data_IF_562357651754
#
_entry.id   IF_562357651754
#
_cell.length_a   1.000
_cell.length_b   1.000
_cell.length_c   1.000
_cell.angle_alpha   90.00
_cell.angle_beta   90.00
_cell.angle_gamma   90.00
#
_symmetry.space_group_name_H-M   'P 1'
#
loop_
_entity.id
_entity.type
_entity.pdbx_description
1 polymer ?
#
# COMPACT_ATOMS: atom_id res chain seq x y z
N UNK A 1 41.09 -31.04 -9.11
CA UNK A 1 39.95 -29.51 -8.76
C UNK A 1 38.80 -29.71 -8.34
N UNK A 2 37.96 -29.86 -7.66
CA UNK A 2 36.41 -29.87 -7.60
C UNK A 2 35.97 -28.36 -7.46
N UNK A 3 35.55 -28.59 -8.70
CA UNK A 3 34.58 -26.79 -9.08
C UNK A 3 33.38 -27.00 -8.08
N UNK A 4 33.84 -26.24 -6.32
CA UNK A 4 32.40 -25.97 -5.83
C UNK A 4 31.27 -25.64 -6.69
N UNK A 5 30.30 -25.73 -7.15
CA UNK A 5 29.36 -25.00 -7.65
C UNK A 5 28.75 -24.53 -6.51
N UNK A 6 28.58 -23.10 -6.17
CA UNK A 6 28.00 -22.31 -5.36
C UNK A 6 26.76 -22.13 -5.81
N UNK A 7 25.65 -22.98 -5.49
CA UNK A 7 24.11 -22.78 -5.45
C UNK A 7 24.28 -21.34 -4.63
N UNK A 8 23.66 -19.65 -4.94
CA UNK A 8 23.35 -19.10 -4.54
C UNK A 8 21.50 -19.42 -4.72
N UNK A 9 21.03 -20.06 -3.36
CA UNK A 9 19.86 -20.31 -3.19
C UNK A 9 19.08 -18.94 -2.84
N UNK A 10 18.79 -17.75 -4.26
CA UNK A 10 18.14 -16.42 -4.01
C UNK A 10 16.69 -16.85 -3.91
N UNK A 11 16.66 -17.02 -1.93
CA UNK A 11 14.96 -17.23 -1.65
C UNK A 11 14.62 -16.06 -2.00
N UNK A 12 13.49 -16.36 -2.71
CA UNK A 12 12.35 -15.48 -3.36
C UNK A 12 11.70 -15.23 -2.22
N UNK A 13 11.91 -14.45 -1.45
CA UNK A 13 10.50 -13.75 -0.43
C UNK A 13 9.44 -13.16 -1.64
N UNK A 14 8.51 -13.99 -1.99
CA UNK A 14 7.41 -13.93 -2.23
C UNK A 14 6.72 -13.81 -0.95
N UNK A 15 6.67 -11.76 -0.90
CA UNK A 15 5.71 -11.20 0.41
C UNK A 15 4.66 -11.78 0.30
N UNK A 16 4.30 -12.57 1.84
CA UNK A 16 3.00 -12.77 1.63
C UNK A 16 1.51 -11.83 2.16
N UNK A 17 1.03 -11.54 1.12
CA UNK A 17 -0.18 -10.63 1.10
C UNK A 17 -0.70 -10.54 2.80
N UNK A 18 -1.23 -11.44 3.11
CA UNK A 18 -1.49 -11.45 4.70
C UNK A 18 -0.38 -10.56 5.54
N UNK A 19 0.93 -10.79 5.64
CA UNK A 19 1.64 -9.78 6.71
C UNK A 19 1.52 -8.94 5.62
N UNK A 20 1.48 -8.62 4.81
CA UNK A 20 1.75 -7.02 3.90
C UNK A 20 0.31 -6.10 5.33
N UNK A 21 -0.82 -6.67 4.47
CA UNK A 21 -2.14 -6.54 5.07
C UNK A 21 -2.35 -6.33 6.68
N UNK A 22 -1.61 -7.05 7.59
CA UNK A 22 -1.25 -7.01 9.08
C UNK A 22 -0.44 -5.93 9.50
N UNK A 23 0.90 -5.90 8.62
CA UNK A 23 1.67 -4.58 8.84
C UNK A 23 0.96 -3.21 8.50
N UNK A 24 0.20 -3.29 7.43
CA UNK A 24 -0.30 -2.02 6.75
C UNK A 24 -1.39 -1.43 7.91
N UNK A 25 -2.59 -2.59 8.46
CA UNK A 25 -3.40 -2.43 9.58
C UNK A 25 -2.64 -1.69 10.59
N UNK A 26 -1.50 -1.53 10.93
CA UNK A 26 -0.98 -1.28 11.93
C UNK A 26 -0.65 0.09 11.86
N UNK A 27 0.02 0.43 10.58
CA UNK A 27 1.16 1.23 10.59
C UNK A 27 0.57 3.30 11.25
N UNK A 28 -0.76 3.10 12.30
CA UNK A 28 -1.23 4.27 13.01
C UNK A 28 -0.95 3.72 13.81
N UNK A 29 -0.55 2.53 14.84
CA UNK A 29 -1.15 2.09 16.11
C UNK A 29 0.73 2.95 17.21
N UNK A 30 2.14 2.72 16.52
CA UNK A 30 2.92 3.79 16.83
C UNK A 30 3.57 3.96 15.75
N UNK A 31 4.87 4.72 16.19
CA UNK A 31 6.05 4.54 15.09
C UNK A 31 6.78 3.58 14.79
N UNK A 32 6.75 2.29 15.39
CA UNK A 32 7.76 1.23 15.62
C UNK A 32 6.87 0.81 14.65
N UNK A 33 5.49 0.62 14.69
CA UNK A 33 4.99 -0.18 13.56
C UNK A 33 4.61 0.38 11.90
N UNK A 34 4.70 1.62 11.89
CA UNK A 34 5.13 2.20 11.08
C UNK A 34 6.34 2.23 10.17
N UNK A 35 7.34 1.96 11.20
CA UNK A 35 8.69 2.17 10.54
C UNK A 35 8.92 0.56 10.51
N UNK A 36 8.57 -0.89 11.23
CA UNK A 36 8.47 -1.99 10.87
C UNK A 36 7.83 -2.42 9.24
N UNK A 37 6.48 -1.60 8.88
CA UNK A 37 5.98 -1.49 7.50
C UNK A 37 6.60 -0.95 6.37
N UNK A 38 7.26 0.12 6.67
CA UNK A 38 8.22 0.75 5.77
C UNK A 38 9.46 -0.28 5.50
N UNK A 39 9.94 -0.67 6.27
CA UNK A 39 11.27 -1.84 6.42
C UNK A 39 10.76 -3.23 5.95
N UNK A 40 9.90 -3.34 5.73
CA UNK A 40 9.00 -4.79 5.43
C UNK A 40 9.11 -4.61 3.64
N UNK A 41 8.66 -3.30 3.25
CA UNK A 41 8.14 -3.10 1.57
C UNK A 41 9.34 -2.47 1.01
N UNK A 42 10.30 -2.11 1.58
CA UNK A 42 12.04 -2.33 1.32
C UNK A 42 12.65 -3.29 0.57
N UNK A 43 11.87 -4.41 1.23
CA UNK A 43 12.70 -5.83 0.78
C UNK A 43 11.66 -6.79 0.17
N UNK A 44 10.28 -6.44 0.49
CA UNK A 44 9.45 -7.11 -0.17
C UNK A 44 9.66 -7.22 -1.82
N UNK A 45 9.20 -8.34 -2.71
CA UNK A 45 8.97 -8.50 -4.23
C UNK A 45 7.84 -7.68 -4.21
N UNK A 46 7.96 -6.90 -5.11
CA UNK A 46 6.98 -5.42 -6.07
C UNK A 46 6.69 -6.47 -7.33
N UNK A 47 6.58 -7.59 -7.99
CA UNK A 47 6.63 -7.69 -9.44
C UNK A 47 4.84 -7.31 -9.19
N UNK A 48 4.02 -7.74 -8.48
CA UNK A 48 2.53 -7.49 -8.74
C UNK A 48 1.89 -6.12 -8.04
N UNK A 49 0.94 -5.66 -9.00
CA UNK A 49 0.50 -3.52 -8.77
C UNK A 49 0.20 -4.03 -7.22
N UNK A 50 -0.36 -4.34 -7.03
CA UNK A 50 -0.99 -4.74 -5.42
C UNK A 50 0.49 -4.41 -4.53
N UNK A 51 1.71 -4.68 -4.52
CA UNK A 51 2.38 -4.62 -3.82
C UNK A 51 3.21 -3.74 -3.95
N UNK A 52 3.43 -3.02 -5.44
CA UNK A 52 3.34 -1.41 -5.76
C UNK A 52 2.91 -0.59 -5.41
N UNK A 53 1.77 -0.91 -5.16
CA UNK A 53 0.95 -0.11 -4.07
C UNK A 53 1.02 -0.06 -2.70
N UNK A 54 1.56 -1.11 -2.18
CA UNK A 54 1.79 -0.92 -0.64
C UNK A 54 3.25 -0.46 -0.59
N UNK A 55 4.10 -0.42 -1.49
CA UNK A 55 5.32 0.28 -1.77
C UNK A 55 5.27 1.68 -2.11
N UNK A 56 4.36 1.76 -2.68
CA UNK A 56 3.95 3.51 -2.73
C UNK A 56 3.10 3.97 -1.31
N UNK A 57 2.57 3.15 -0.47
CA UNK A 57 2.23 3.73 0.81
C UNK A 57 3.14 4.08 1.46
N UNK A 58 4.08 2.91 1.73
CA UNK A 58 5.29 3.37 2.60
C UNK A 58 6.17 4.19 1.85
N UNK A 59 6.17 4.29 0.95
CA UNK A 59 7.13 6.21 0.32
C UNK A 59 6.52 7.16 1.39
N UNK A 60 5.13 7.01 1.09
CA UNK A 60 4.18 8.01 1.65
C UNK A 60 4.68 8.33 3.15
N UNK A 61 4.30 7.61 4.02
CA UNK A 61 4.95 6.91 5.56
C UNK A 61 6.25 7.27 5.40
N UNK A 62 7.03 7.05 4.81
CA UNK A 62 8.24 7.47 5.04
C UNK A 62 8.44 8.87 4.98
N UNK A 63 8.03 9.77 4.02
CA UNK A 63 8.08 10.89 3.41
C UNK A 63 7.81 11.71 5.01
N UNK A 64 6.33 11.49 5.43
CA UNK A 64 6.63 12.30 6.56
C UNK A 64 7.26 11.96 7.70
N UNK A 65 8.42 11.02 7.95
CA UNK A 65 9.32 11.07 8.53
C UNK A 65 10.58 11.70 8.56
N UNK A 66 10.50 12.30 6.90
CA UNK A 66 11.88 12.76 6.58
C UNK A 66 11.67 14.34 6.82
N UNK A 67 12.75 14.47 7.08
CA UNK A 67 13.05 16.44 7.47
C UNK A 67 13.51 17.52 6.34
N UNK A 68 14.29 16.65 5.39
CA UNK A 68 15.24 17.50 3.87
C UNK A 68 13.53 16.89 2.93
N UNK A 69 13.57 18.40 2.99
CA UNK A 69 12.32 18.63 1.71
C UNK A 69 12.12 18.32 0.85
N UNK A 70 13.17 18.03 -0.01
CA UNK A 70 13.62 18.02 -1.66
C UNK A 70 12.85 16.46 -1.48
N UNK A 71 14.08 15.71 -0.63
CA UNK A 71 13.43 14.42 -0.44
C UNK A 71 12.28 13.83 0.21
N UNK A 72 11.55 14.39 1.14
CA UNK A 72 10.33 14.24 1.42
C UNK A 72 9.10 14.17 0.42
N UNK A 73 9.57 15.36 -0.34
CA UNK A 73 8.61 15.66 -1.78
C UNK A 73 8.63 14.62 -2.59
N UNK A 74 10.09 14.54 -2.82
CA UNK A 74 10.05 12.92 -3.86
C UNK A 74 9.63 11.92 -3.74
N UNK A 75 9.46 11.29 -2.13
CA UNK A 75 9.48 10.11 -1.67
C UNK A 75 7.91 9.98 -1.77
N UNK A 76 6.76 11.47 -1.37
CA UNK A 76 5.60 11.20 -1.68
C UNK A 76 5.52 11.84 -3.12
N UNK A 77 5.85 12.63 -3.97
CA UNK A 77 5.51 11.80 -5.59
C UNK A 77 5.94 10.36 -6.03
N UNK A 78 6.72 9.77 -5.70
CA UNK A 78 7.43 8.69 -5.94
C UNK A 78 6.03 7.58 -5.46
N UNK A 79 6.05 7.89 -4.16
CA UNK A 79 4.64 7.12 -3.56
C UNK A 79 3.35 7.12 -4.25
N UNK A 80 2.91 8.27 -4.08
CA UNK A 80 1.26 8.55 -5.11
C UNK A 80 1.44 8.03 -6.51
N UNK A 81 2.57 8.29 -7.07
CA UNK A 81 2.93 7.35 -8.89
C UNK A 81 2.95 6.45 -8.66
N UNK A 82 3.30 5.61 -7.47
CA UNK A 82 3.39 3.93 -7.91
C UNK A 82 2.09 3.67 -7.51
N UNK A 83 1.25 3.99 -6.52
CA UNK A 83 -0.17 3.80 -6.13
C UNK A 83 -0.86 3.93 -7.51
N UNK A 84 -0.85 5.08 -8.02
CA UNK A 84 -2.20 5.88 -9.20
C UNK A 84 -1.80 4.43 -10.60
N UNK A 85 0.02 4.36 -10.55
CA UNK A 85 0.14 3.24 -11.87
C UNK A 85 -0.31 2.02 -11.12
N UNK A 86 -0.41 1.39 -10.38
CA UNK A 86 -1.07 0.53 -9.83
C UNK A 86 -2.78 -0.09 -10.17
N UNK A 87 -3.17 1.40 -10.10
CA UNK A 87 -4.40 1.18 -10.45
C UNK A 87 -4.81 1.47 -11.68
N UNK A 88 -4.31 2.44 -12.14
CA UNK A 88 -4.02 2.00 -13.93
C UNK A 88 -4.09 0.42 -14.51
N UNK A 89 -2.71 -0.53 -13.95
CA UNK A 89 -2.76 -1.43 -13.88
C UNK A 89 -3.66 -2.71 -13.87
N UNK A 90 -4.10 -2.32 -12.64
CA UNK A 90 -5.43 -3.42 -12.53
C UNK A 90 -6.45 -2.48 -11.63
N UNK A 91 -7.64 -1.52 -12.47
CA UNK A 91 -8.16 -0.81 -12.17
C UNK A 91 -9.61 -1.79 -11.38
N UNK A 92 -9.86 -2.61 -11.37
CA UNK A 92 -10.75 -3.49 -10.52
C UNK A 92 -10.45 -3.87 -9.33
N UNK A 93 -8.89 -3.93 -9.24
CA UNK A 93 -8.28 -4.46 -7.78
C UNK A 93 -9.24 -3.61 -6.58
N UNK A 94 -9.75 -4.31 -5.77
CA UNK A 94 -10.57 -3.40 -4.91
C UNK A 94 -9.55 -2.95 -4.02
N UNK A 95 -8.31 -3.84 -3.63
CA UNK A 95 -7.29 -4.13 -2.81
C UNK A 95 -5.99 -2.57 -2.86
N UNK A 96 -6.06 -2.29 -4.20
CA UNK A 96 -5.67 -1.38 -4.39
C UNK A 96 -6.18 0.45 -4.22
N UNK A 97 -7.47 -0.01 -4.70
CA UNK A 97 -8.46 1.05 -4.60
C UNK A 97 -8.40 1.59 -3.33
N UNK A 98 -8.27 0.27 -2.14
CA UNK A 98 -8.31 0.66 -0.96
C UNK A 98 -6.87 1.56 -0.62
N UNK A 99 -6.26 1.03 -0.52
CA UNK A 99 -4.51 1.71 -0.57
C UNK A 99 -4.30 3.33 -1.21
N UNK A 100 -5.05 3.22 -2.00
CA UNK A 100 -5.30 4.92 -2.91
C UNK A 100 -6.22 5.27 -1.58
N UNK A 101 -7.62 4.92 -1.74
CA UNK A 101 -8.45 6.04 -0.69
C UNK A 101 -7.96 6.29 0.70
N UNK A 102 -7.03 5.46 1.00
CA UNK A 102 -6.38 5.41 2.33
C UNK A 102 -5.54 6.47 2.71
N UNK A 103 -4.65 6.67 1.16
CA UNK A 103 -3.77 7.75 1.55
C UNK A 103 -4.46 8.70 1.48
N UNK A 104 -4.95 9.26 0.48
CA UNK A 104 -6.02 10.50 0.34
C UNK A 104 -7.05 10.79 0.69
N UNK A 105 -7.50 10.07 2.27
CA UNK A 105 -8.35 10.58 3.14
C UNK A 105 -7.17 11.01 4.84
N UNK A 106 -5.76 10.58 4.45
CA UNK A 106 -4.55 10.85 5.12
C UNK A 106 -3.69 11.63 5.11
N UNK A 107 -3.79 12.45 4.13
CA UNK A 107 -3.35 13.80 3.18
C UNK A 107 -3.38 15.01 3.31
N UNK A 108 -2.53 16.30 3.99
CA UNK A 108 -3.22 17.59 3.53
C UNK A 108 -3.86 17.74 2.39
N UNK A 109 -4.88 18.51 2.50
CA UNK A 109 -5.47 18.91 1.08
C UNK A 109 -4.54 19.61 0.54
N UNK A 110 -3.81 20.58 0.63
CA UNK A 110 -2.38 21.39 0.09
C UNK A 110 -1.46 20.60 -0.69
N UNK A 111 -1.56 19.30 -0.39
CA UNK A 111 -0.57 18.06 -1.25
C UNK A 111 -1.82 17.74 -2.54
N UNK A 112 -2.89 18.17 -2.79
CA UNK A 112 -3.86 17.87 -3.62
C UNK A 112 -4.23 16.55 -3.93
N UNK A 113 -3.61 15.39 -3.17
CA UNK A 113 -3.50 14.22 -3.80
C UNK A 113 -4.97 13.19 -3.52
N UNK A 114 -6.01 13.68 -3.51
CA UNK A 114 -7.51 13.89 -2.82
C UNK A 114 -8.69 13.55 -4.13
N UNK A 115 -7.97 13.69 -5.69
CA UNK A 115 -8.88 14.13 -6.03
C UNK A 115 -10.12 12.30 -6.62
N UNK A 116 -9.29 11.62 -6.12
CA UNK A 116 -9.94 9.90 -6.59
C UNK A 116 -10.88 9.42 -5.32
N UNK A 117 -10.86 10.45 -3.82
CA UNK A 117 -11.88 9.79 -3.20
C UNK A 117 -13.33 9.06 -3.14
N UNK A 118 -14.24 10.05 -4.15
CA UNK A 118 -15.30 9.60 -4.54
C UNK A 118 -15.07 8.47 -5.50
N UNK A 119 -14.33 8.26 -6.33
CA UNK A 119 -14.45 7.25 -7.18
C UNK A 119 -14.13 6.13 -6.75
N UNK A 120 -13.32 6.42 -5.79
CA UNK A 120 -12.72 4.81 -4.95
C UNK A 120 -13.82 4.46 -3.94
N UNK A 121 -14.23 5.27 -3.25
CA UNK A 121 -15.38 4.83 -2.77
C UNK A 121 -16.78 4.34 -3.28
N UNK A 122 -16.56 4.96 -4.22
CA UNK A 122 -18.03 4.48 -5.30
C UNK A 122 -17.83 2.70 -6.02
N UNK A 123 -16.46 2.67 -6.06
CA UNK A 123 -16.36 1.62 -6.55
C UNK A 123 -16.39 0.56 -5.55
N UNK A 124 -15.76 0.91 -4.20
CA UNK A 124 -15.30 -0.12 -3.04
C UNK A 124 -16.62 -0.94 -2.90
N UNK A 125 -17.59 0.21 -2.73
CA UNK A 125 -19.31 0.38 -2.38
C UNK A 125 -20.06 -1.01 -3.32
N UNK A 126 -19.63 -0.83 -4.43
CA UNK A 126 -20.66 -1.44 -5.00
C UNK A 126 -19.55 -2.85 -4.99
N UNK A 127 -18.15 -2.93 -4.82
CA UNK A 127 -18.18 -4.26 -5.31
C UNK A 127 -17.13 -4.75 -4.34
N UNK A 128 -17.92 -4.39 -2.93
CA UNK A 128 -17.67 -5.22 -1.77
C UNK A 128 -18.07 -6.77 -1.28
N UNK A 129 -19.31 -6.80 -1.70
CA UNK A 129 -20.33 -7.82 -1.84
C UNK A 129 -19.55 -8.79 -2.62
N UNK A 130 -18.89 -8.68 -3.81
CA UNK A 130 -18.63 -9.67 -4.87
C UNK A 130 -17.02 -10.15 -4.43
N UNK A 131 -16.66 -9.46 -3.38
CA UNK A 131 -15.03 -10.21 -3.09
C UNK A 131 -15.39 -11.90 -2.48
N UNK A 132 -14.66 -12.34 -3.21
CA UNK A 132 -14.47 -14.22 -3.30
C UNK A 132 -13.69 -14.50 -1.88
N UNK A 133 -12.67 -13.88 -1.98
CA UNK A 133 -11.38 -14.14 -0.83
C UNK A 133 -12.06 -13.58 0.27
N UNK A 134 -12.49 -14.17 1.40
CA UNK A 134 -12.74 -14.28 2.86
C UNK A 134 -12.39 -13.37 3.45
N UNK A 135 -10.60 -13.56 3.33
CA UNK A 135 -9.53 -12.82 4.17
C UNK A 135 -9.39 -11.35 3.56
N UNK A 136 -9.31 -10.96 2.08
CA UNK A 136 -9.36 -9.56 1.63
C UNK A 136 -10.92 -9.25 1.89
N UNK A 137 -12.21 -9.54 1.79
CA UNK A 137 -13.30 -9.30 1.81
C UNK A 137 -13.35 -8.95 3.55
N UNK A 138 -12.82 -9.41 4.36
CA UNK A 138 -12.60 -8.66 5.85
C UNK A 138 -12.08 -7.84 6.28
N UNK A 139 -10.76 -7.69 5.16
CA UNK A 139 -9.83 -6.76 5.39
C UNK A 139 -10.50 -5.42 5.16
N UNK A 140 -10.89 -5.58 3.40
CA UNK A 140 -11.87 -3.89 3.23
C UNK A 140 -12.99 -3.83 4.13
N UNK A 141 -13.52 -4.81 4.57
CA UNK A 141 -14.98 -4.25 5.70
C UNK A 141 -14.51 -3.76 7.23
N UNK A 142 -13.53 -4.11 7.49
CA UNK A 142 -12.55 -3.77 8.40
C UNK A 142 -12.33 -1.88 8.10
N UNK A 143 -11.51 -1.80 7.64
CA UNK A 143 -11.04 -0.48 6.68
C UNK A 143 -12.31 0.64 6.82
N UNK A 144 -13.15 -0.12 6.08
CA UNK A 144 -14.44 0.48 5.49
C UNK A 144 -15.04 1.53 6.90
N UNK A 145 -15.51 0.31 7.52
CA UNK A 145 -15.59 0.56 8.72
C UNK A 145 -15.36 2.18 9.94
N UNK A 146 -13.72 1.93 9.50
CA UNK A 146 -13.12 2.76 9.90
C UNK A 146 -12.68 4.36 9.14
N UNK A 147 -12.99 4.27 7.59
CA UNK A 147 -12.69 5.50 7.40
C UNK A 147 -13.49 6.42 7.43
N UNK A 148 -13.43 7.56 7.04
CA UNK A 148 -14.06 9.27 6.80
C UNK A 148 -14.94 9.58 5.81
N UNK A 149 -14.67 8.72 5.07
CA UNK A 149 -15.19 8.65 3.18
C UNK A 149 -16.26 7.75 2.74
N UNK A 150 -17.16 6.64 3.92
CA UNK A 150 -17.86 6.37 4.11
C UNK A 150 -19.14 6.35 5.21
N UNK A 151 -19.05 7.77 6.01
CA UNK A 151 -19.51 8.06 6.89
C UNK A 151 -20.43 9.21 6.83
#
# INVERSE_FOLDING_TARGET
MMKLIMFFFVLSLSGNLTEIRNLYSNVSSSKEKQQDFITYMQKADTKKPVFQAYKGAALILQSKNTTVKNDRKQLFVNGAGLIDKSVNKEPENIEIRLIRLSIQENIPKALKYNSNIQEDVTFINKNLNHIKDSELKSYVQRYVKQSKSFK
#
